data_IF_141635749319
#
_entry.id   IF_141635749319
#
_cell.length_a   1.000
_cell.length_b   1.000
_cell.length_c   1.000
_cell.angle_alpha   90.00
_cell.angle_beta   90.00
_cell.angle_gamma   90.00
#
_symmetry.space_group_name_H-M   'P 1'
#
loop_
_entity.id
_entity.type
_entity.pdbx_description
1 polymer ?
#
# COMPACT_ATOMS: atom_id res chain seq x y z
N UNK A 1 4.74 -3.11 -14.68
CA UNK A 1 4.59 -2.35 -13.58
C UNK A 1 6.49 -2.09 -13.46
N UNK A 2 6.30 -0.60 -13.55
CA UNK A 2 8.16 -0.02 -13.81
C UNK A 2 8.82 0.21 -12.49
N UNK A 3 9.91 -0.17 -12.28
CA UNK A 3 10.65 0.10 -10.83
C UNK A 3 12.25 0.69 -11.31
N UNK A 4 12.49 2.01 -10.98
CA UNK A 4 13.37 2.38 -11.07
C UNK A 4 14.35 2.36 -9.40
N UNK A 5 15.26 1.44 -9.29
CA UNK A 5 16.39 1.92 -8.10
C UNK A 5 16.91 2.51 -7.98
N UNK A 6 17.31 3.41 -6.73
CA UNK A 6 18.20 4.22 -6.78
C UNK A 6 20.20 4.21 -7.45
N UNK A 7 19.89 3.03 -7.48
CA UNK A 7 22.00 2.90 -7.84
C UNK A 7 21.84 2.80 -9.30
N UNK A 8 20.66 2.75 -10.21
CA UNK A 8 21.05 3.08 -11.43
C UNK A 8 20.98 5.00 -11.89
N UNK A 9 20.21 5.83 -11.06
CA UNK A 9 20.13 6.62 -11.51
C UNK A 9 21.20 7.63 -11.20
N UNK A 10 21.83 8.86 -12.35
CA UNK A 10 22.55 8.97 -12.49
C UNK A 10 22.77 10.21 -11.47
N UNK A 11 21.70 11.13 -12.17
CA UNK A 11 21.01 12.32 -11.87
C UNK A 11 19.43 12.41 -11.53
N UNK A 12 19.46 13.33 -10.20
CA UNK A 12 17.66 13.84 -9.97
C UNK A 12 17.91 15.31 -10.00
N UNK A 13 17.07 15.95 -10.62
CA UNK A 13 16.77 17.45 -10.42
C UNK A 13 15.62 17.81 -9.63
N UNK A 14 15.22 18.73 -9.31
CA UNK A 14 13.90 19.31 -9.37
C UNK A 14 14.29 20.83 -9.89
N UNK A 15 13.83 20.95 -11.33
CA UNK A 15 13.14 22.13 -11.49
C UNK A 15 11.95 23.07 -11.12
N UNK A 16 12.36 24.57 -10.04
CA UNK A 16 11.11 24.80 -9.59
C UNK A 16 10.56 26.24 -10.38
N UNK A 17 10.43 26.11 -11.19
CA UNK A 17 9.97 26.89 -12.30
C UNK A 17 10.51 26.12 -14.26
N UNK A 18 9.29 25.35 -14.62
CA UNK A 18 9.27 25.22 -15.81
C UNK A 18 8.91 26.24 -17.21
N UNK A 19 9.84 26.96 -18.22
CA UNK A 19 9.15 27.06 -19.54
C UNK A 19 8.65 25.74 -19.90
N UNK A 20 7.91 26.43 -21.55
CA UNK A 20 7.34 25.60 -22.66
C UNK A 20 8.15 24.78 -23.51
N UNK A 21 9.31 25.12 -22.87
CA UNK A 21 10.44 23.80 -23.66
C UNK A 21 10.82 22.80 -22.44
N UNK A 22 10.35 22.79 -21.13
CA UNK A 22 10.02 21.75 -20.73
C UNK A 22 8.87 20.73 -20.10
N UNK A 23 7.73 21.52 -20.23
CA UNK A 23 6.87 21.01 -20.27
C UNK A 23 5.76 21.55 -21.51
N UNK A 24 4.84 20.63 -22.55
CA UNK A 24 4.25 20.91 -23.74
C UNK A 24 3.04 21.85 -23.16
N UNK A 25 2.36 23.13 -23.35
CA UNK A 25 1.58 23.91 -23.10
C UNK A 25 -0.08 22.60 -22.88
N UNK A 26 -0.08 21.79 -23.84
CA UNK A 26 -1.12 21.37 -23.78
C UNK A 26 -0.89 19.83 -22.89
N UNK A 27 0.27 20.10 -22.51
CA UNK A 27 -0.12 18.72 -20.60
C UNK A 27 -0.07 19.75 -19.43
N UNK A 28 0.13 21.14 -19.41
CA UNK A 28 0.29 22.03 -18.11
C UNK A 28 -1.75 21.82 -18.00
N UNK A 29 -2.99 21.85 -18.98
CA UNK A 29 -4.20 21.45 -18.59
C UNK A 29 -4.41 20.82 -18.47
N UNK A 30 -3.73 19.53 -18.04
CA UNK A 30 -3.85 18.07 -17.64
C UNK A 30 -3.06 18.12 -16.25
N UNK A 31 -2.65 19.06 -15.51
CA UNK A 31 -2.27 19.33 -14.17
C UNK A 31 -3.24 19.70 -13.60
N UNK A 32 -3.91 19.46 -12.58
CA UNK A 32 -4.96 20.16 -12.00
C UNK A 32 -4.36 20.98 -11.05
N UNK A 33 -4.78 22.68 -10.98
CA UNK A 33 -4.35 23.52 -10.59
C UNK A 33 -3.24 24.01 -11.35
N UNK A 34 -2.66 24.17 -12.36
CA UNK A 34 -1.67 24.79 -13.09
C UNK A 34 -2.48 25.77 -14.25
N UNK A 35 -2.29 26.89 -14.43
CA UNK A 35 -2.99 27.63 -15.33
C UNK A 35 -1.63 28.20 -16.24
N UNK A 36 -0.16 27.95 -15.76
CA UNK A 36 1.11 28.64 -16.49
C UNK A 36 1.96 27.40 -16.26
N UNK A 37 3.10 27.46 -17.26
CA UNK A 37 4.57 26.44 -16.68
C UNK A 37 5.14 27.16 -15.56
N UNK A 38 5.13 27.93 -14.88
CA UNK A 38 5.55 29.16 -14.04
C UNK A 38 4.91 28.04 -12.67
N UNK A 39 4.00 27.58 -12.58
CA UNK A 39 3.09 26.83 -11.39
C UNK A 39 3.03 25.41 -11.72
N UNK A 40 4.55 24.82 -12.54
CA UNK A 40 4.59 23.43 -12.31
C UNK A 40 6.15 23.32 -11.91
N UNK A 41 6.15 22.20 -11.10
CA UNK A 41 7.78 21.69 -10.41
C UNK A 41 7.93 20.55 -11.45
N UNK A 42 9.32 20.29 -12.14
CA UNK A 42 9.36 19.07 -12.71
C UNK A 42 10.60 18.51 -12.00
N UNK A 43 10.46 17.43 -11.61
CA UNK A 43 11.54 16.22 -11.14
C UNK A 43 12.55 15.72 -12.71
N UNK A 44 12.90 15.44 -12.77
CA UNK A 44 13.86 15.06 -13.90
C UNK A 44 14.79 14.22 -13.45
N UNK A 45 14.75 12.78 -13.55
CA UNK A 45 15.43 11.63 -13.29
C UNK A 45 16.28 11.20 -14.86
N UNK A 46 17.88 11.51 -14.76
CA UNK A 46 18.58 11.17 -15.20
C UNK A 46 19.42 9.27 -14.95
N UNK A 47 18.97 8.01 -15.93
CA UNK A 47 19.24 7.01 -15.57
C UNK A 47 20.33 6.43 -16.17
N UNK A 48 21.41 5.85 -15.73
CA UNK A 48 22.30 5.31 -16.26
C UNK A 48 22.26 4.03 -16.87
N UNK A 49 21.28 2.98 -16.84
CA UNK A 49 20.80 2.06 -16.98
C UNK A 49 19.18 1.95 -17.26
N UNK A 50 18.54 1.24 -18.03
CA UNK A 50 16.97 1.64 -17.70
C UNK A 50 16.11 1.31 -16.37
N UNK A 51 15.23 1.30 -16.64
CA UNK A 51 14.48 0.49 -15.19
C UNK A 51 13.77 -0.57 -15.21
N UNK A 52 13.48 -1.48 -14.38
CA UNK A 52 13.42 -2.60 -14.28
C UNK A 52 12.13 -2.82 -14.66
N UNK A 53 11.66 -3.49 -15.31
CA UNK A 53 9.86 -4.29 -15.37
C UNK A 53 9.70 -5.31 -14.62
N UNK A 54 8.71 -5.10 -13.17
CA UNK A 54 7.76 -6.66 -12.86
C UNK A 54 6.67 -6.79 -14.09
N UNK A 55 7.15 -8.33 -14.26
CA UNK A 55 6.16 -8.71 -14.66
C UNK A 55 5.94 -10.30 -13.83
N UNK A 56 4.65 -10.57 -14.37
CA UNK A 56 3.84 -11.90 -13.27
C UNK A 56 5.10 -13.05 -13.37
N UNK A 57 5.24 -13.99 -12.65
CA UNK A 57 5.95 -15.29 -12.60
C UNK A 57 6.01 -16.03 -13.58
N UNK A 58 4.56 -16.36 -14.09
CA UNK A 58 4.27 -17.53 -15.04
C UNK A 58 4.60 -17.33 -16.36
N UNK A 59 5.19 -15.55 -16.53
CA UNK A 59 5.28 -15.14 -18.08
C UNK A 59 6.42 -15.27 -18.29
N UNK A 60 6.78 -16.30 -19.01
CA UNK A 60 7.94 -16.63 -19.35
C UNK A 60 8.33 -16.03 -21.02
N UNK A 61 7.50 -15.65 -21.52
CA UNK A 61 7.04 -14.95 -22.56
C UNK A 61 7.26 -13.45 -22.99
N UNK A 62 7.70 -12.80 -23.70
CA UNK A 62 7.87 -11.36 -24.23
C UNK A 62 6.30 -11.28 -23.35
N UNK A 63 5.61 -9.72 -23.77
CA UNK A 63 4.44 -9.01 -23.55
C UNK A 63 4.10 -8.69 -24.77
N UNK A 64 3.17 -9.35 -25.21
CA UNK A 64 2.05 -8.27 -26.50
C UNK A 64 1.41 -7.26 -25.90
N UNK A 65 0.81 -6.19 -26.76
CA UNK A 65 -0.09 -5.47 -26.56
C UNK A 65 -1.69 -5.80 -26.54
N UNK A 66 -2.72 -5.33 -25.85
CA UNK A 66 -4.04 -6.14 -26.23
C UNK A 66 -4.59 -5.77 -27.36
N UNK A 67 -3.79 -5.26 -28.73
CA UNK A 67 -4.57 -4.57 -29.58
C UNK A 67 -3.29 -4.07 -30.71
N UNK A 68 -3.31 -4.06 -31.85
CA UNK A 68 -1.84 -3.78 -32.41
C UNK A 68 -2.05 -2.02 -32.29
N UNK A 69 -3.21 -1.54 -32.49
CA UNK A 69 -3.01 0.18 -31.90
C UNK A 69 -2.82 0.27 -30.37
N UNK A 70 -2.53 -0.43 -29.77
CA UNK A 70 -2.33 -0.13 -27.61
C UNK A 70 -1.76 1.31 -27.93
N UNK A 71 -1.84 2.33 -27.91
CA UNK A 71 -1.09 3.45 -27.47
C UNK A 71 -0.52 3.67 -26.17
N UNK A 72 -1.01 3.07 -25.24
CA UNK A 72 -1.15 3.50 -24.01
C UNK A 72 -0.07 2.12 -23.47
N UNK A 73 0.12 0.67 -23.99
CA UNK A 73 1.28 -0.13 -24.07
C UNK A 73 2.33 0.15 -24.63
N UNK A 74 2.00 1.28 -25.87
CA UNK A 74 3.04 1.54 -26.88
C UNK A 74 3.40 2.90 -25.82
N UNK A 75 3.20 3.92 -24.87
CA UNK A 75 3.70 4.89 -24.22
C UNK A 75 4.40 4.04 -23.33
N UNK A 76 3.97 2.99 -22.12
CA UNK A 76 4.98 2.45 -21.59
C UNK A 76 5.77 1.54 -21.45
N UNK A 77 5.99 1.13 -22.76
CA UNK A 77 6.84 0.33 -22.77
C UNK A 77 8.47 1.31 -23.39
N UNK A 78 8.14 2.56 -24.48
CA UNK A 78 8.58 3.92 -24.61
C UNK A 78 9.38 4.56 -22.85
N UNK A 79 8.77 4.32 -22.47
CA UNK A 79 8.84 5.24 -20.72
C UNK A 79 10.08 4.28 -20.05
N UNK A 80 9.71 2.85 -19.84
CA UNK A 80 10.26 1.83 -20.04
C UNK A 80 11.81 1.84 -20.43
N UNK A 81 12.01 2.22 -22.03
CA UNK A 81 13.07 2.17 -22.96
C UNK A 81 13.78 3.57 -22.11
N UNK A 82 13.04 4.90 -21.72
CA UNK A 82 13.48 5.94 -21.55
C UNK A 82 14.70 6.15 -20.20
N UNK A 83 15.90 6.80 -21.03
CA UNK A 83 16.71 7.01 -19.90
C UNK A 83 16.53 8.55 -19.12
N UNK A 84 16.07 9.46 -19.69
CA UNK A 84 15.38 10.47 -19.29
C UNK A 84 13.54 10.53 -18.81
N UNK A 85 13.54 10.68 -17.58
CA UNK A 85 12.14 10.96 -17.16
C UNK A 85 11.73 11.88 -16.26
N UNK A 86 10.89 12.95 -16.74
CA UNK A 86 10.12 14.04 -15.98
C UNK A 86 9.26 13.76 -15.71
N UNK A 87 8.75 13.70 -14.54
CA UNK A 87 7.41 13.94 -13.90
C UNK A 87 7.10 15.35 -13.23
N UNK A 88 6.23 15.74 -13.76
CA UNK A 88 5.61 17.06 -13.71
C UNK A 88 4.45 16.97 -12.71
N UNK A 89 4.27 18.49 -11.51
CA UNK A 89 3.62 18.26 -10.84
C UNK A 89 3.44 19.77 -10.53
N UNK A 90 1.85 20.04 -10.50
CA UNK A 90 1.84 21.57 -10.07
C UNK A 90 2.44 22.02 -8.35
N UNK A 91 2.54 22.95 -8.47
CA UNK A 91 2.50 23.64 -7.18
C UNK A 91 2.04 23.53 -6.02
N UNK A 92 0.74 23.59 -6.42
CA UNK A 92 -0.61 22.96 -5.39
C UNK A 92 -0.74 22.06 -4.89
N UNK A 93 0.00 20.92 -5.28
CA UNK A 93 0.11 19.34 -4.66
C UNK A 93 0.91 19.50 -3.52
N UNK A 94 2.26 20.62 -3.51
CA UNK A 94 3.01 20.49 -2.30
C UNK A 94 2.45 21.91 -1.15
N UNK A 95 2.30 20.72 0.55
CA UNK A 95 1.67 21.02 1.31
C UNK A 95 2.79 21.52 2.65
N UNK A 96 2.62 22.78 2.72
CA UNK A 96 3.73 23.21 4.09
C UNK A 96 5.52 22.35 3.82
N UNK A 97 5.38 21.27 3.99
CA UNK A 97 7.36 20.99 3.85
C UNK A 97 7.70 19.67 2.89
N UNK A 98 6.50 19.69 1.94
CA UNK A 98 6.36 18.64 1.12
C UNK A 98 7.55 18.65 -0.06
N UNK A 99 7.54 19.98 -0.60
CA UNK A 99 8.67 20.59 -1.84
C UNK A 99 9.83 20.43 -1.34
N UNK A 100 10.04 20.70 -0.02
CA UNK A 100 11.30 20.26 0.93
C UNK A 100 11.89 18.99 1.22
N UNK A 101 10.93 17.85 1.52
CA UNK A 101 11.43 16.65 1.46
C UNK A 101 11.48 15.98 0.11
N UNK A 102 10.92 16.50 -1.23
CA UNK A 102 11.11 16.47 -2.83
C UNK A 102 13.05 16.79 -3.10
N UNK A 103 13.21 18.28 -2.52
CA UNK A 103 14.63 18.52 -2.76
C UNK A 103 15.82 17.87 -2.08
N UNK A 104 15.17 17.10 -0.83
CA UNK A 104 15.91 16.55 0.41
C UNK A 104 16.08 14.99 -0.57
N UNK A 105 14.91 14.46 -1.07
CA UNK A 105 14.65 13.44 -1.99
C UNK A 105 15.69 13.29 -3.19
N UNK A 106 15.69 13.97 -3.49
CA UNK A 106 15.99 14.52 -4.88
C UNK A 106 17.93 14.24 -4.98
N UNK A 107 18.38 15.42 -3.84
CA UNK A 107 19.81 15.77 -3.67
C UNK A 107 20.41 14.23 -2.72
N UNK A 108 19.23 13.28 -1.69
CA UNK A 108 19.73 12.67 -1.46
C UNK A 108 20.20 11.14 -2.42
N UNK A 109 18.99 11.14 -3.74
CA UNK A 109 18.88 10.39 -4.28
C UNK A 109 20.73 10.50 -5.43
N UNK A 110 20.59 11.88 -5.77
CA UNK A 110 22.15 11.94 -6.56
C UNK A 110 23.32 12.08 -5.76
N UNK A 111 23.12 11.90 -4.80
CA UNK A 111 24.08 11.63 -3.79
C UNK A 111 24.23 10.35 -3.90
N UNK A 112 23.83 8.99 -4.31
CA UNK A 112 23.92 7.85 -3.92
C UNK A 112 23.80 7.07 -2.63
N UNK A 113 23.27 8.43 -1.83
CA UNK A 113 22.72 7.87 -0.16
C UNK A 113 21.66 6.64 0.07
N UNK A 114 20.63 6.74 -1.38
CA UNK A 114 19.54 5.82 -1.03
C UNK A 114 19.95 4.31 -1.30
N UNK A 115 19.59 3.40 -1.13
CA UNK A 115 19.83 1.83 -1.33
C UNK A 115 18.34 1.56 -1.83
N UNK A 116 18.00 0.70 -2.76
CA UNK A 116 16.85 0.04 -3.00
C UNK A 116 16.36 -0.80 -1.64
N UNK A 117 14.84 -1.06 -0.83
CA UNK A 117 14.89 -2.03 -0.45
C UNK A 117 14.59 -3.57 -0.73
N UNK A 118 14.85 -3.95 0.13
CA UNK A 118 14.94 -5.84 -1.00
C UNK A 118 13.37 -6.28 -0.50
N UNK A 119 12.63 -5.78 -1.58
CA UNK A 119 11.15 -6.00 -2.02
C UNK A 119 11.13 -7.82 -1.85
N UNK A 120 10.20 -8.85 -1.62
CA UNK A 120 9.84 -9.74 -1.30
C UNK A 120 8.66 -9.75 -2.27
N UNK A 121 8.99 -9.69 -3.79
CA UNK A 121 8.32 -9.67 -5.06
C UNK A 121 7.14 -11.45 -5.04
N UNK A 122 7.56 -12.11 -4.13
CA UNK A 122 6.61 -13.39 -4.00
C UNK A 122 5.37 -13.23 -3.63
N UNK A 123 4.77 -12.14 -2.46
CA UNK A 123 3.29 -11.70 -2.71
C UNK A 123 2.52 -10.76 -3.41
N UNK A 124 3.53 -10.02 -4.44
CA UNK A 124 2.94 -9.41 -5.73
C UNK A 124 1.82 -10.13 -6.27
N UNK A 125 1.20 -9.48 -7.23
CA UNK A 125 -0.11 -10.26 -7.91
C UNK A 125 -0.93 -11.18 -7.45
N UNK A 126 -1.45 -10.72 -6.22
CA UNK A 126 -2.21 -11.72 -5.30
C UNK A 126 -1.54 -12.91 -4.98
N UNK A 127 -0.41 -13.23 -4.59
CA UNK A 127 0.42 -14.29 -3.83
C UNK A 127 0.84 -15.11 -5.12
N UNK A 128 0.67 -14.34 -6.88
CA UNK A 128 1.04 -15.25 -7.34
C UNK A 128 2.53 -15.10 -8.04
N UNK A 129 3.12 -14.15 -7.23
CA UNK A 129 4.40 -13.35 -7.37
C UNK A 129 5.05 -13.09 -8.51
N UNK A 130 5.65 -11.77 -8.16
CA UNK A 130 6.40 -11.38 -9.76
C UNK A 130 7.76 -10.87 -9.94
N UNK A 131 8.59 -11.31 -11.07
CA UNK A 131 9.93 -11.45 -11.48
C UNK A 131 10.28 -10.15 -12.10
N UNK A 132 11.88 -9.71 -11.86
CA UNK A 132 12.39 -8.57 -12.53
C UNK A 132 12.86 -8.82 -14.04
N UNK A 133 12.73 -8.25 -14.42
CA UNK A 133 13.17 -8.00 -16.07
C UNK A 133 13.37 -6.65 -16.64
N UNK A 134 14.52 -6.84 -17.55
CA UNK A 134 14.95 -5.93 -18.59
C UNK A 134 13.39 -5.40 -19.56
N UNK A 135 13.67 -3.85 -20.14
CA UNK A 135 12.97 -3.29 -21.20
C UNK A 135 12.39 -4.64 -22.22
N UNK A 136 13.61 -5.14 -22.51
CA UNK A 136 13.60 -6.12 -23.94
C UNK A 136 12.46 -7.59 -23.36
N UNK A 137 11.54 -7.12 -22.53
CA UNK A 137 10.34 -7.97 -22.44
C UNK A 137 9.19 -7.63 -23.68
N UNK A 138 8.91 -6.61 -24.06
CA UNK A 138 8.31 -6.29 -24.67
C UNK A 138 8.86 -6.17 -26.49
N UNK A 139 9.78 -6.56 -26.74
CA UNK A 139 10.54 -7.27 -27.97
C UNK A 139 10.31 -8.24 -28.12
N UNK A 140 9.10 -8.26 -29.42
CA UNK A 140 8.70 -9.44 -30.10
C UNK A 140 9.76 -9.97 -30.98
N UNK A 141 10.14 -11.07 -31.19
CA UNK A 141 11.15 -11.71 -31.67
C UNK A 141 10.78 -11.60 -33.03
N UNK A 142 11.92 -10.48 -34.12
CA UNK A 142 11.52 -9.89 -35.21
C UNK A 142 11.14 -11.45 -36.16
N UNK A 143 9.89 -10.97 -37.08
CA UNK A 143 9.26 -11.61 -37.85
C UNK A 143 10.70 -12.05 -38.75
N UNK A 144 10.97 -13.61 -38.88
CA UNK A 144 11.49 -14.55 -39.68
C UNK A 144 11.85 -13.46 -41.17
N UNK A 145 13.11 -13.27 -41.60
CA UNK A 145 13.30 -12.56 -42.58
C UNK A 145 12.45 -13.16 -44.26
N UNK A 146 12.24 -11.85 -44.53
CA UNK A 146 10.73 -12.31 -45.82
C UNK A 146 11.23 -13.03 -46.71
N UNK A 147 11.19 -14.53 -46.63
CA UNK A 147 10.93 -15.58 -47.86
C UNK A 147 10.51 -15.09 -49.07
N UNK A 148 10.91 -14.55 -50.41
CA UNK A 148 11.10 -14.16 -50.95
C UNK A 148 10.25 -15.20 -52.24
N UNK A 149 9.07 -14.33 -52.44
CA UNK A 149 8.19 -15.30 -52.71
C UNK A 149 8.43 -14.61 -54.23
N UNK A 150 8.87 -15.72 -55.32
CA UNK A 150 9.28 -14.97 -56.33
C UNK A 150 7.86 -15.40 -56.98
N UNK A 151 7.21 -14.05 -57.30
CA UNK A 151 6.45 -13.68 -58.47
C UNK A 151 6.71 -13.94 -60.11
N UNK A 152 6.83 -14.63 -60.93
CA UNK A 152 7.79 -15.20 -62.25
C UNK A 152 6.29 -13.64 -62.92
N UNK A 153 6.58 -12.65 -62.82
CA UNK A 153 5.66 -12.08 -63.91
C UNK A 153 6.61 -11.98 -64.89
N UNK A 154 4.78 -11.99 -66.38
CA UNK A 154 5.40 -12.26 -67.64
C UNK A 154 5.46 -13.45 -68.06
N UNK A 155 4.60 -14.55 -68.72
CA UNK A 155 5.15 -15.36 -70.09
C UNK A 155 3.60 -14.59 -70.31
N UNK A 156 3.49 -14.47 -72.32
CA UNK A 156 2.20 -14.37 -72.76
C UNK A 156 2.65 -15.39 -73.73
N UNK A 157 1.22 -16.12 -74.11
CA UNK A 157 0.77 -17.06 -75.16
C UNK A 157 -0.61 -17.64 -74.64
N UNK A 158 -1.47 -17.31 -76.07
CA UNK A 158 -2.76 -18.73 -76.17
C UNK A 158 -3.82 -18.09 -75.83
N UNK A 159 -4.51 -17.64 -77.32
CA UNK A 159 -6.21 -17.44 -77.19
C UNK A 159 -6.99 -18.28 -77.28
N UNK A 160 -7.79 -19.26 -77.18
CA UNK A 160 -9.10 -19.69 -77.25
C UNK A 160 -10.23 -19.67 -76.27
N UNK A 161 -11.51 -18.86 -76.73
CA UNK A 161 -12.47 -19.77 -75.81
C UNK A 161 -13.64 -20.36 -76.16
N UNK A 162 -14.26 -21.30 -75.47
CA UNK A 162 -15.85 -21.48 -75.48
C UNK A 162 -16.29 -22.31 -74.27
N UNK A 163 -17.84 -22.50 -74.65
CA UNK A 163 -18.77 -22.22 -72.86
C UNK A 163 -18.94 -23.91 -72.99
N UNK A 164 -19.18 -24.07 -71.53
CA UNK A 164 -20.79 -24.88 -70.76
C UNK A 164 -20.48 -26.33 -71.28
N UNK A 165 -20.46 -26.96 -70.56
CA UNK A 165 -21.23 -28.53 -70.79
C UNK A 165 -20.52 -29.06 -69.29
N UNK A 166 -21.54 -29.63 -68.55
CA UNK A 166 -21.50 -30.46 -67.16
C UNK A 166 -21.20 -32.02 -68.08
N UNK A 167 -21.19 -33.35 -67.15
CA UNK A 167 -21.23 -33.08 -65.95
C UNK A 167 -19.82 -34.27 -65.28
N UNK A 168 -19.86 -34.81 -64.16
CA UNK A 168 -19.38 -35.89 -63.42
C UNK A 168 -19.56 -37.43 -64.06
N UNK A 169 -18.84 -38.42 -63.18
CA UNK A 169 -18.90 -39.05 -62.13
C UNK A 169 -17.69 -39.85 -61.89
N UNK A 170 -17.44 -40.51 -60.12
CA UNK A 170 -16.86 -41.73 -59.79
C UNK A 170 -15.68 -40.92 -59.48
N UNK A 171 -14.85 -41.76 -58.07
CA UNK A 171 -15.73 -42.93 -57.02
C UNK A 171 -14.72 -43.00 -55.98
N UNK A 172 -15.68 -43.44 -54.58
CA UNK A 172 -14.97 -44.58 -53.77
C UNK A 172 -13.61 -43.91 -52.96
N UNK A 173 -13.69 -43.92 -51.70
CA UNK A 173 -14.50 -44.61 -50.59
C UNK A 173 -13.72 -44.28 -49.22
N UNK A 174 -14.42 -45.23 -48.52
CA UNK A 174 -14.12 -45.05 -47.11
C UNK A 174 -13.10 -44.72 -45.73
N UNK A 175 -13.73 -44.31 -44.60
CA UNK A 175 -12.46 -43.25 -43.71
C UNK A 175 -13.91 -42.77 -42.52
N UNK A 176 -14.05 -43.93 -41.44
CA UNK A 176 -15.11 -43.32 -40.61
C UNK A 176 -14.14 -42.94 -39.49
N UNK A 177 -14.56 -41.83 -38.53
CA UNK A 177 -13.75 -41.27 -37.28
C UNK A 177 -14.78 -40.86 -36.60
N UNK A 178 -15.67 -40.77 -35.64
CA UNK A 178 -16.60 -39.71 -34.97
C UNK A 178 -15.20 -39.08 -33.45
N UNK A 179 -15.72 -38.09 -33.14
CA UNK A 179 -15.19 -37.18 -32.08
C UNK A 179 -15.51 -37.61 -31.14
N UNK A 180 -14.76 -38.35 -30.09
CA UNK A 180 -14.98 -38.02 -28.29
C UNK A 180 -15.06 -37.22 -27.97
N UNK A 181 -16.33 -37.31 -26.90
CA UNK A 181 -16.63 -36.33 -25.86
C UNK A 181 -15.28 -36.50 -24.58
N UNK A 182 -15.62 -35.62 -24.22
CA UNK A 182 -14.50 -35.69 -22.61
C UNK A 182 -15.25 -34.53 -22.01
N UNK A 183 -15.87 -35.40 -21.06
CA UNK A 183 -16.34 -35.10 -19.39
C UNK A 183 -15.10 -34.10 -18.88
N UNK A 184 -15.44 -33.02 -18.18
CA UNK A 184 -14.87 -32.24 -16.90
C UNK A 184 -14.58 -33.03 -16.05
N UNK A 185 -13.21 -34.00 -15.79
CA UNK A 185 -12.75 -34.60 -14.23
C UNK A 185 -13.17 -33.95 -13.49
N UNK A 186 -14.14 -34.25 -12.37
CA UNK A 186 -14.09 -33.44 -11.07
C UNK A 186 -13.31 -34.39 -10.30
N UNK A 187 -11.40 -33.83 -10.04
CA UNK A 187 -11.01 -34.41 -9.22
C UNK A 187 -11.06 -33.96 -7.54
N UNK A 188 -11.31 -34.98 -6.67
CA UNK A 188 -11.67 -34.92 -5.83
C UNK A 188 -10.40 -34.50 -4.93
N UNK A 189 -10.02 -33.31 -4.21
CA UNK A 189 -9.10 -32.90 -3.40
C UNK A 189 -9.89 -32.69 -1.36
N UNK A 190 -9.43 -33.49 -0.65
CA UNK A 190 -9.74 -33.96 0.36
C UNK A 190 -9.24 -33.16 1.49
N UNK A 191 -10.15 -32.18 2.27
CA UNK A 191 -9.35 -31.84 3.23
C UNK A 191 -8.15 -30.64 3.47
N UNK A 192 -8.58 -29.74 4.10
CA UNK A 192 -8.19 -28.93 5.39
C UNK A 192 -8.94 -27.67 6.02
N UNK A 193 -9.99 -27.51 6.14
CA UNK A 193 -10.46 -26.76 7.01
C UNK A 193 -10.77 -26.59 8.71
N UNK A 194 -9.77 -25.35 9.05
CA UNK A 194 -10.05 -25.81 10.64
C UNK A 194 -11.67 -24.85 10.83
N UNK A 195 -12.37 -25.88 11.02
CA UNK A 195 -13.75 -25.63 12.13
C UNK A 195 -13.72 -25.57 13.52
N UNK A 196 -13.11 -24.62 13.84
CA UNK A 196 -13.34 -24.49 15.72
C UNK A 196 -14.39 -23.06 15.65
N UNK A 197 -15.66 -23.84 16.30
CA UNK A 197 -16.81 -23.38 16.90
C UNK A 197 -16.90 -23.49 18.08
N UNK A 198 -16.27 -23.43 19.28
CA UNK A 198 -17.36 -23.21 20.09
C UNK A 198 -16.60 -22.61 21.27
N UNK A 199 -17.18 -21.51 22.27
CA UNK A 199 -17.15 -21.34 23.65
C UNK A 199 -16.75 -20.29 24.33
N UNK A 200 -16.25 -19.64 25.05
CA UNK A 200 -15.36 -18.87 26.45
C UNK A 200 -14.86 -19.23 27.16
N UNK A 201 -13.59 -19.25 27.36
CA UNK A 201 -12.89 -19.51 28.94
C UNK A 201 -12.60 -18.48 29.85
N UNK A 202 -13.37 -18.20 30.88
CA UNK A 202 -13.38 -16.94 31.80
C UNK A 202 -12.64 -17.40 33.14
N UNK A 203 -11.79 -15.93 34.06
CA UNK A 203 -12.13 -16.36 35.42
C UNK A 203 -10.17 -16.88 35.83
N UNK A 204 -9.23 -16.33 36.13
CA UNK A 204 -9.16 -16.61 37.79
C UNK A 204 -8.22 -15.45 37.89
N UNK A 205 -9.04 -14.24 38.29
CA UNK A 205 -8.41 -13.24 39.24
C UNK A 205 -8.79 -13.65 40.42
N UNK A 206 -8.02 -13.67 41.77
CA UNK A 206 -8.87 -14.39 43.66
C UNK A 206 -9.95 -13.07 43.54
N UNK A 207 -10.72 -13.52 44.77
CA UNK A 207 -11.71 -12.90 45.25
C UNK A 207 -11.22 -12.70 46.64
N UNK A 208 -12.02 -12.00 47.21
CA UNK A 208 -12.17 -11.17 48.46
C UNK A 208 -12.94 -10.58 48.95
N UNK A 209 -14.68 -10.83 48.92
CA UNK A 209 -15.37 -11.07 50.42
C UNK A 209 -14.92 -10.13 51.67
N UNK A 210 -16.02 -9.59 51.75
CA UNK A 210 -17.64 -9.46 52.58
C UNK A 210 -17.83 -8.70 52.56
N UNK A 211 -18.92 -7.98 53.08
CA UNK A 211 -20.30 -8.32 52.75
C UNK A 211 -21.72 -6.92 52.48
N UNK A 212 -22.84 -7.17 51.96
CA UNK A 212 -23.98 -6.87 52.33
C UNK A 212 -24.39 -5.21 52.76
N UNK A 213 -25.22 -4.62 52.05
CA UNK A 213 -26.58 -4.40 52.07
C UNK A 213 -27.67 -3.40 51.11
N UNK A 214 -28.95 -3.88 51.05
CA UNK A 214 -29.79 -3.02 50.44
C UNK A 214 -29.83 -1.88 51.30
N UNK A 215 -30.11 -0.85 51.14
CA UNK A 215 -32.01 -0.48 50.61
C UNK A 215 -32.14 0.73 49.93
N UNK A 216 -33.52 1.17 49.21
CA UNK A 216 -34.08 2.12 48.85
C UNK A 216 -33.94 3.51 49.09
N UNK A 217 -33.55 4.78 48.38
CA UNK A 217 -34.60 5.71 47.84
C UNK A 217 -34.02 7.00 47.95
N UNK A 218 -34.86 8.21 47.39
CA UNK A 218 -33.72 9.66 47.29
C UNK A 218 -33.95 10.99 48.22
N UNK A 219 -33.68 11.81 48.51
CA UNK A 219 -33.38 12.98 47.67
C UNK A 219 -32.35 14.05 47.53
N UNK A 220 -31.65 14.38 46.80
CA UNK A 220 -30.60 15.74 46.87
C UNK A 220 -29.86 16.13 47.06
N UNK A 221 -29.25 17.33 46.66
CA UNK A 221 -27.83 18.11 46.42
C UNK A 221 -26.41 17.71 47.27
N UNK A 222 -25.38 17.65 46.28
CA UNK A 222 -24.15 18.54 46.20
C UNK A 222 -23.65 18.49 45.03
N UNK A 223 -23.11 19.38 44.49
CA UNK A 223 -22.73 19.13 43.31
C UNK A 223 -20.78 19.25 43.69
N UNK A 224 -20.19 18.15 43.16
CA UNK A 224 -18.47 18.02 42.87
C UNK A 224 -18.54 16.59 42.14
N UNK A 225 -17.42 16.40 41.53
CA UNK A 225 -15.79 16.98 41.23
C UNK A 225 -15.33 17.34 39.70
N UNK A 226 -15.10 18.95 40.12
CA UNK A 226 -14.46 19.19 39.27
C UNK A 226 -12.87 19.67 39.50
N UNK A 227 -11.60 18.82 38.75
CA UNK A 227 -10.31 18.84 39.43
C UNK A 227 -9.44 19.26 38.11
N UNK A 228 -9.72 20.51 37.65
CA UNK A 228 -8.75 21.27 36.71
C UNK A 228 -7.54 21.62 37.57
N UNK A 229 -6.52 21.92 37.45
CA UNK A 229 -5.07 22.02 37.26
C UNK A 229 -4.30 21.92 38.93
N UNK A 230 -2.84 21.45 39.26
CA UNK A 230 -2.74 22.00 40.35
C UNK A 230 -1.61 22.96 40.19
N UNK A 231 -2.05 24.24 41.48
CA UNK A 231 -1.41 24.83 41.34
C UNK A 231 0.24 25.04 42.02
N UNK A 232 0.91 25.20 40.67
CA UNK A 232 2.59 25.33 41.20
C UNK A 232 2.37 26.20 42.08
N UNK A 233 3.11 25.89 43.21
CA UNK A 233 3.36 27.35 44.24
C UNK A 233 4.81 27.87 44.65
N UNK A 234 5.22 28.57 44.32
CA UNK A 234 6.38 29.28 43.95
C UNK A 234 7.08 28.40 45.71
N UNK A 235 8.70 28.43 45.08
CA UNK A 235 9.52 27.68 46.11
C UNK A 235 10.53 28.71 46.98
N UNK A 236 10.32 28.89 48.54
CA UNK A 236 10.66 30.18 49.33
C UNK A 236 12.18 29.67 49.37
N UNK A 237 13.10 29.72 49.13
CA UNK A 237 14.64 29.34 49.18
C UNK A 237 14.69 29.88 50.43
N UNK A 238 14.65 28.85 51.99
CA UNK A 238 15.07 29.66 52.75
C UNK A 238 16.83 29.16 52.93
N UNK A 239 17.41 30.63 52.89
CA UNK A 239 19.00 30.46 53.29
C UNK A 239 19.32 30.50 54.55
N UNK A 240 19.57 29.56 54.42
CA UNK A 240 20.60 29.11 56.35
C UNK A 240 21.31 30.07 56.39
N UNK A 241 21.12 30.54 58.04
CA UNK A 241 21.86 31.30 58.61
C UNK A 241 22.78 30.55 59.90
N UNK A 242 22.92 29.08 59.73
CA UNK A 242 23.50 28.44 60.84
C UNK A 242 25.02 28.18 60.60
N UNK A 243 26.05 28.89 59.87
CA UNK A 243 27.05 28.50 59.77
C UNK A 243 27.79 29.63 60.62
N UNK A 244 27.21 30.75 60.13
CA UNK A 244 27.87 31.77 61.26
C UNK A 244 27.41 32.39 62.61
N UNK A 245 26.36 31.52 63.27
CA UNK A 245 26.03 31.43 64.83
C UNK A 245 27.09 30.10 65.20
N UNK A 246 27.71 29.14 64.16
CA UNK A 246 28.27 27.97 65.09
C UNK A 246 29.99 28.47 65.15
N UNK A 247 30.13 29.42 63.98
CA UNK A 247 31.91 30.03 63.73
C UNK A 247 31.83 30.81 65.12
N UNK A 248 30.60 31.68 65.38
CA UNK A 248 30.87 32.69 66.13
C UNK A 248 30.87 32.18 68.02
N UNK A 249 30.42 30.82 68.37
CA UNK A 249 30.69 30.31 69.18
C UNK A 249 32.10 29.45 69.19
N UNK A 250 32.34 28.65 67.99
CA UNK A 250 33.95 28.98 68.14
C UNK A 250 34.56 29.50 68.54
N UNK A 251 34.07 31.22 67.85
CA UNK A 251 35.46 31.85 68.64
C UNK A 251 35.16 32.12 69.96
N UNK A 252 34.27 32.27 70.41
CA UNK A 252 33.77 32.63 71.75
C UNK A 252 34.45 31.45 72.64
N UNK A 253 34.82 30.51 72.30
CA UNK A 253 35.34 29.21 72.87
C UNK A 253 36.89 29.18 72.75
N UNK A 254 37.38 29.54 71.98
CA UNK A 254 38.58 29.68 71.34
C UNK A 254 39.15 30.78 72.31
N UNK A 255 38.36 32.46 72.48
CA UNK A 255 38.74 33.43 73.60
C UNK A 255 39.21 32.74 74.54
N UNK A 256 38.02 32.44 75.43
CA UNK A 256 38.17 31.66 76.77
C UNK A 256 39.24 30.53 77.22
N UNK A 257 39.33 29.97 76.17
CA UNK A 257 40.84 29.03 76.18
C UNK A 257 42.45 29.57 76.29
N UNK A 258 42.17 30.87 75.68
CA UNK A 258 43.17 31.90 75.44
C UNK A 258 43.45 32.94 76.91
N UNK A 259 42.41 33.07 77.37
CA UNK A 259 42.17 33.50 78.78
C UNK A 259 42.96 33.15 80.06
N UNK A 260 42.82 31.23 80.15
CA UNK A 260 43.55 30.58 80.69
C UNK A 260 45.01 30.44 81.10
N UNK A 261 45.40 30.66 79.67
CA UNK A 261 46.88 30.39 79.13
C UNK A 261 47.53 32.14 79.65
N UNK A 262 49.13 31.85 80.10
CA UNK A 262 49.67 32.71 80.86
C UNK A 262 50.52 33.36 79.48
N UNK A 263 49.99 34.97 79.55
CA UNK A 263 50.43 35.86 78.45
C UNK A 263 51.99 35.31 77.81
N UNK A 264 53.32 34.72 78.44
CA UNK A 264 54.47 34.21 77.44
C UNK A 264 54.27 32.89 77.02
N UNK A 265 53.50 31.91 77.37
CA UNK A 265 53.06 30.46 76.41
C UNK A 265 52.28 31.06 75.25
N UNK A 266 51.48 32.12 75.21
CA UNK A 266 50.44 33.18 73.94
C UNK A 266 51.48 33.40 73.43
N UNK A 267 52.23 34.65 73.75
CA UNK A 267 53.44 34.92 72.91
C UNK A 267 54.63 34.30 72.08
N UNK A 268 54.63 32.89 72.53
CA UNK A 268 55.22 31.92 72.03
C UNK A 268 54.29 31.16 70.64
N UNK A 269 53.25 30.78 71.25
CA UNK A 269 51.87 30.18 70.35
C UNK A 269 52.05 30.73 69.19
N UNK A 270 52.01 32.48 69.51
CA UNK A 270 51.87 33.22 68.59
C UNK A 270 53.22 33.48 67.57
N UNK A 271 54.21 33.09 67.89
CA UNK A 271 55.40 33.14 67.50
C UNK A 271 55.44 31.58 66.47
N UNK A 272 54.35 30.97 66.35
CA UNK A 272 54.50 29.66 65.24
C UNK A 272 54.79 30.20 64.03
N UNK A 273 55.49 29.55 62.97
CA UNK A 273 55.63 29.96 61.51
C UNK A 273 54.14 30.11 60.64
N UNK A 274 53.50 28.95 61.57
CA UNK A 274 51.96 29.49 60.62
C UNK A 274 51.59 30.50 60.94
N UNK A 275 51.66 31.25 62.22
CA UNK A 275 50.65 32.22 62.92
C UNK A 275 51.40 33.66 62.95
N UNK A 276 53.08 33.68 62.68
CA UNK A 276 53.75 35.09 62.51
C UNK A 276 53.16 36.06 61.41
N UNK A 277 52.16 35.47 60.55
CA UNK A 277 51.65 36.51 59.20
C UNK A 277 50.62 37.45 59.77
N UNK A 278 49.93 36.79 61.00
CA UNK A 278 48.85 37.46 61.59
C UNK A 278 49.58 38.77 62.99
N UNK A 279 51.05 38.77 63.34
CA UNK A 279 51.82 39.44 63.95
C UNK A 279 52.59 40.27 63.83
N UNK A 280 51.86 39.94 62.46
CA UNK A 280 52.71 41.38 61.45
C UNK A 280 51.96 43.20 61.83
N UNK A 281 52.32 43.48 63.07
CA UNK A 281 51.71 44.48 63.19
C UNK A 281 52.91 45.82 62.44
N UNK A 282 52.13 47.01 62.18
CA UNK A 282 52.44 47.58 61.17
C UNK A 282 53.31 48.16 60.89
N UNK A 283 54.28 47.94 61.76
CA UNK A 283 55.78 49.40 62.00
C UNK A 283 56.92 48.44 61.63
N UNK A 284 57.11 47.40 61.07
CA UNK A 284 58.74 47.13 60.41
C UNK A 284 58.39 46.72 58.78
N UNK A 285 57.32 47.67 58.68
CA UNK A 285 57.47 47.37 57.04
C UNK A 285 58.05 49.26 56.56
N UNK A 286 58.67 49.37 56.98
CA UNK A 286 59.21 51.07 56.75
C UNK A 286 60.65 50.89 56.52
N UNK A 287 61.60 49.49 57.12
CA UNK A 287 63.16 49.42 57.03
C UNK A 287 63.76 49.08 55.66
N UNK A 288 63.09 48.06 55.25
CA UNK A 288 63.78 46.85 54.23
C UNK A 288 63.46 47.37 52.63
N UNK A 289 62.12 48.02 52.77
CA UNK A 289 61.97 48.43 50.78
C UNK A 289 62.60 49.26 50.25
N UNK A 290 63.28 49.81 51.16
CA UNK A 290 64.29 51.30 50.23
C UNK A 290 65.13 50.69 49.37
N UNK A 291 64.99 50.13 48.08
CA UNK A 291 65.15 49.38 47.17
C UNK A 291 64.59 48.56 46.30
N UNK A 292 64.25 49.29 45.09
CA UNK A 292 63.80 48.34 44.13
C UNK A 292 62.43 47.63 44.17
N UNK A 293 61.74 48.72 43.85
CA UNK A 293 60.03 48.42 42.64
C UNK A 293 59.99 49.79 42.23
N UNK A 294 59.47 49.88 40.96
CA UNK A 294 59.00 50.82 40.50
C UNK A 294 57.40 51.32 40.71
N UNK A 295 57.26 52.17 40.77
CA UNK A 295 55.22 52.43 40.86
C UNK A 295 54.80 51.87 39.72
N UNK A 296 54.36 50.45 40.03
CA UNK A 296 52.95 50.40 39.16
C UNK A 296 51.99 50.54 39.86
N UNK A 297 51.06 51.66 39.44
CA UNK A 297 49.96 51.44 40.42
C UNK A 297 48.63 50.51 40.60
N UNK A 298 48.36 50.61 41.71
CA UNK A 298 47.52 49.23 42.29
C UNK A 298 46.39 49.19 41.55
N UNK A 299 45.57 50.22 40.60
CA UNK A 299 45.00 49.98 39.93
C UNK A 299 44.77 49.72 38.40
N UNK A 300 46.41 49.26 38.41
CA UNK A 300 46.41 48.55 37.36
C UNK A 300 46.67 46.82 37.79
N UNK A 301 46.80 46.46 38.30
CA UNK A 301 47.22 45.18 39.46
C UNK A 301 45.51 44.75 39.46
N UNK A 302 44.41 45.67 39.88
CA UNK A 302 43.34 45.59 40.54
C UNK A 302 42.68 44.91 39.34
N UNK A 303 42.62 45.92 37.81
CA UNK A 303 42.39 45.38 36.46
C UNK A 303 42.59 44.39 36.24
N UNK A 304 44.05 43.69 36.46
CA UNK A 304 44.61 42.80 35.97
C UNK A 304 43.58 41.43 36.70
N UNK A 305 43.98 41.52 38.11
CA UNK A 305 42.80 40.69 38.44
C UNK A 305 41.55 40.40 38.46
N UNK A 306 40.62 41.45 37.99
CA UNK A 306 39.24 41.70 38.25
C UNK A 306 39.19 41.09 36.45
N UNK A 307 40.01 41.59 35.65
CA UNK A 307 40.08 40.38 34.27
C UNK A 307 40.55 39.02 34.44
N UNK A 308 41.40 38.77 35.22
CA UNK A 308 41.24 37.29 35.08
C UNK A 308 40.23 36.34 35.82
N UNK A 309 39.43 37.02 37.11
CA UNK A 309 38.19 36.81 37.93
C UNK A 309 37.23 36.55 37.00
N UNK A 310 36.93 37.44 36.11
CA UNK A 310 35.46 37.33 35.27
C UNK A 310 35.86 36.19 34.16
N UNK A 311 37.27 36.17 33.46
CA UNK A 311 37.41 34.81 32.43
C UNK A 311 37.31 33.28 33.14
N UNK A 312 37.59 33.56 34.62
CA UNK A 312 37.58 32.38 34.96
C UNK A 312 36.05 32.11 35.80
N UNK A 313 35.58 32.88 35.82
CA UNK A 313 34.42 33.13 36.25
C UNK A 313 32.96 32.87 34.76
N UNK A 314 33.38 33.10 33.95
CA UNK A 314 32.56 33.44 32.50
C UNK A 314 32.89 31.77 31.88
N UNK A 315 34.62 31.63 31.58
CA UNK A 315 34.76 29.65 30.98
C UNK A 315 34.27 28.87 32.45
N UNK A 316 34.01 28.62 33.49
CA UNK A 316 33.78 27.80 34.76
C UNK A 316 31.52 28.12 34.49
N UNK A 317 31.22 29.17 34.58
CA UNK A 317 29.85 29.32 34.43
C UNK A 317 29.42 28.92 33.12
N UNK A 318 30.05 29.13 31.77
CA UNK A 318 29.93 28.42 30.62
C UNK A 318 30.17 26.88 30.56
N UNK A 319 31.18 26.64 31.07
CA UNK A 319 31.22 24.97 31.52
C UNK A 319 30.06 24.44 32.24
N UNK A 320 29.66 25.05 33.28
CA UNK A 320 28.44 24.30 34.20
C UNK A 320 27.13 24.84 33.55
N UNK A 321 26.63 25.89 32.84
CA UNK A 321 25.32 25.82 31.99
C UNK A 321 25.65 24.89 30.64
N UNK A 322 26.57 24.42 29.79
CA UNK A 322 26.97 23.72 28.83
C UNK A 322 26.53 22.35 29.16
N UNK A 323 27.30 22.06 30.64
CA UNK A 323 26.90 21.26 31.52
C UNK A 323 25.22 20.33 31.58
N UNK A 324 24.69 21.36 31.97
CA UNK A 324 23.59 21.34 32.20
C UNK A 324 22.71 21.48 31.14
N UNK A 325 22.57 21.91 30.32
CA UNK A 325 21.80 22.21 29.15
C UNK A 325 21.79 20.65 28.62
N UNK A 326 23.38 20.43 28.19
CA UNK A 326 23.54 18.57 27.85
C UNK A 326 22.85 17.64 28.71
N UNK A 327 22.77 17.70 29.91
CA UNK A 327 22.14 16.51 30.70
C UNK A 327 20.57 16.80 30.52
N UNK A 328 19.68 17.94 30.18
CA UNK A 328 18.57 18.33 30.34
C UNK A 328 17.95 17.36 28.66
N UNK A 329 19.24 18.08 27.75
CA UNK A 329 18.86 17.57 26.31
C UNK A 329 19.09 16.11 26.08
N UNK A 330 19.76 15.60 26.58
CA UNK A 330 19.99 14.27 26.70
C UNK A 330 18.99 13.36 27.12
N UNK A 331 17.99 13.73 28.38
CA UNK A 331 17.20 13.16 29.36
C UNK A 331 15.91 13.49 28.46
N UNK A 332 16.02 14.41 27.43
CA UNK A 332 14.57 14.72 26.65
C UNK A 332 14.72 13.28 25.89
N UNK A 333 15.98 13.59 25.02
CA UNK A 333 15.84 12.85 23.94
C UNK A 333 15.76 11.32 24.48
N UNK A 334 16.55 10.64 25.37
CA UNK A 334 16.28 8.87 26.18
C UNK A 334 15.07 9.13 26.42
N UNK A 335 14.39 9.95 27.17
CA UNK A 335 13.10 9.43 28.02
C UNK A 335 11.88 10.19 27.55
N UNK A 336 11.55 11.19 26.72
CA UNK A 336 10.46 11.81 26.17
C UNK A 336 10.29 11.96 24.84
N UNK A 337 11.29 11.33 24.12
CA UNK A 337 11.12 11.42 22.53
C UNK A 337 10.68 10.28 22.01
N UNK A 338 10.99 9.00 22.68
CA UNK A 338 10.62 7.56 22.27
C UNK A 338 9.03 7.51 22.55
N UNK A 339 8.68 8.20 23.95
CA UNK A 339 7.43 8.18 24.48
C UNK A 339 6.72 9.13 23.59
N UNK A 340 7.04 9.91 22.97
CA UNK A 340 6.23 10.95 21.74
C UNK A 340 6.11 10.54 20.24
N UNK A 341 7.14 10.04 20.37
CA UNK A 341 7.29 8.75 19.06
C UNK A 341 5.98 7.98 19.17
N UNK A 342 6.47 6.79 20.21
CA UNK A 342 5.23 5.86 20.39
C UNK A 342 3.65 6.21 20.59
N UNK A 343 3.38 7.15 21.47
CA UNK A 343 2.16 7.75 21.17
C UNK A 343 1.78 8.65 19.90
N UNK A 344 2.61 8.87 19.16
CA UNK A 344 1.99 9.03 17.61
C UNK A 344 2.07 8.41 16.99
N UNK A 345 2.64 6.97 16.98
CA UNK A 345 2.91 6.07 16.05
C UNK A 345 1.76 4.89 16.53
N UNK A 346 1.34 4.76 17.85
CA UNK A 346 0.43 4.08 17.62
C UNK A 346 -0.85 4.51 17.75
N UNK A 347 -1.00 6.59 17.79
CA UNK A 347 -2.32 7.21 17.21
C UNK A 347 -2.53 6.97 16.07
N UNK A 348 -1.46 6.92 15.11
CA UNK A 348 -1.48 6.72 13.48
C UNK A 348 -1.58 5.33 13.29
N UNK A 349 -1.38 4.57 13.67
CA UNK A 349 -1.76 2.96 13.61
C UNK A 349 -2.97 2.55 13.66
N UNK A 350 -3.36 3.22 14.94
CA UNK A 350 -5.09 2.54 14.83
C UNK A 350 -5.85 3.30 14.26
N UNK A 351 -5.37 4.76 13.59
CA UNK A 351 -6.43 5.32 12.94
C UNK A 351 -5.93 5.29 11.51
N UNK A 352 -5.06 4.35 11.13
CA UNK A 352 -4.76 3.74 9.54
C UNK A 352 -5.88 2.45 9.37
N UNK A 353 -5.27 1.43 10.51
CA UNK A 353 -5.95 0.36 10.60
C UNK A 353 -7.53 0.52 10.87
N UNK A 354 -8.38 1.28 11.34
CA UNK A 354 -9.60 1.50 11.67
C UNK A 354 -10.04 2.18 10.59
N UNK A 355 -9.25 3.21 9.68
CA UNK A 355 -9.70 2.95 8.18
C UNK A 355 -9.75 2.01 7.13
N UNK A 356 -8.85 1.40 7.14
CA UNK A 356 -8.71 -0.03 6.56
C UNK A 356 -10.05 -1.11 6.91
N UNK A 357 -10.31 -0.98 7.59
CA UNK A 357 -11.26 -2.13 8.46
C UNK A 357 -12.72 -1.26 7.50
N UNK A 358 -13.08 -0.38 8.07
CA UNK A 358 -14.35 0.70 7.42
C UNK A 358 -14.11 -0.07 5.49
N UNK A 359 -12.92 0.74 5.06
CA UNK A 359 -12.88 0.97 3.66
C UNK A 359 -12.89 -1.07 2.85
N UNK A 360 -12.23 -2.00 4.06
CA UNK A 360 -12.33 -3.41 3.67
C UNK A 360 -14.24 -3.93 3.51
N UNK A 361 -14.66 -3.44 4.62
CA UNK A 361 -16.16 -3.56 4.88
C UNK A 361 -16.79 -2.92 3.80
N UNK A 362 -16.96 -1.75 3.32
CA UNK A 362 -17.41 -0.98 2.49
C UNK A 362 -17.43 -1.76 1.33
N UNK A 363 -16.33 -2.10 0.73
CA UNK A 363 -15.55 -3.05 -0.19
C UNK A 363 -16.24 -4.19 -0.02
N UNK A 364 -16.51 -5.22 0.78
CA UNK A 364 -17.10 -6.34 0.87
C UNK A 364 -18.64 -6.24 0.22
N UNK A 365 -19.39 -4.86 1.19
CA UNK A 365 -20.95 -4.65 0.96
C UNK A 365 -21.13 -4.46 -0.67
N UNK A 366 -19.67 -3.55 -1.45
CA UNK A 366 -20.01 -3.44 -2.57
C UNK A 366 -19.59 -4.94 -3.31
N UNK A 367 -19.41 -5.79 -3.25
CA UNK A 367 -18.92 -7.21 -3.85
C UNK A 367 -19.85 -8.02 -3.39
N UNK A 368 -21.27 -7.89 -2.50
CA UNK A 368 -22.21 -8.55 -2.52
C UNK A 368 -23.55 -7.61 -3.16
N UNK A 369 -23.25 -6.69 -3.33
CA UNK A 369 -24.11 -6.04 -4.35
C UNK A 369 -23.83 -6.23 -5.44
N UNK A 370 -22.57 -6.14 -6.24
CA UNK A 370 -22.19 -6.76 -7.63
C UNK A 370 -22.84 -8.43 -7.81
N UNK A 371 -22.28 -9.34 -6.81
CA UNK A 371 -22.67 -11.00 -6.69
C UNK A 371 -24.11 -10.55 -7.03
N UNK A 372 -24.87 -10.34 -6.20
CA UNK A 372 -26.23 -10.43 -6.15
C UNK A 372 -27.27 -9.48 -7.44
N UNK A 373 -26.49 -8.65 -7.87
CA UNK A 373 -26.72 -8.25 -9.29
C UNK A 373 -26.53 -8.96 -10.49
N UNK A 374 -25.30 -9.76 -10.11
CA UNK A 374 -24.93 -10.39 -11.09
C UNK A 374 -25.65 -12.14 -11.10
N UNK A 375 -26.14 -12.44 -9.93
CA UNK A 375 -26.95 -13.48 -9.71
C UNK A 375 -28.79 -13.28 -10.30
N UNK A 376 -29.33 -11.70 -10.09
CA UNK A 376 -30.25 -11.11 -10.76
C UNK A 376 -30.40 -11.76 -11.98
N UNK A 377 -29.52 -10.72 -12.52
CA UNK A 377 -29.44 -10.63 -14.56
C UNK A 377 -28.87 -12.27 -14.90
N UNK A 378 -28.38 -12.86 -14.31
CA UNK A 378 -28.31 -14.57 -14.69
C UNK A 378 -29.79 -15.16 -14.74
N UNK A 379 -30.33 -14.98 -13.56
CA UNK A 379 -32.12 -15.87 -13.43
C UNK A 379 -32.73 -15.15 -14.34
N UNK A 380 -32.41 -13.81 -14.44
CA UNK A 380 -33.59 -13.48 -15.62
C UNK A 380 -33.29 -13.72 -17.29
N UNK A 381 -32.51 -13.93 -17.63
CA UNK A 381 -31.46 -14.77 -18.83
C UNK A 381 -32.03 -16.13 -18.86
N UNK A 382 -31.98 -16.41 -17.58
CA UNK A 382 -32.02 -18.34 -17.63
C UNK A 382 -33.37 -18.43 -18.13
N UNK A 383 -34.55 -17.48 -17.16
CA UNK A 383 -35.99 -17.78 -17.23
C UNK A 383 -36.50 -16.84 -18.66
N UNK A 384 -35.60 -16.14 -19.41
CA UNK A 384 -35.88 -15.81 -20.79
C UNK A 384 -35.44 -16.84 -21.60
N UNK A 385 -34.49 -17.77 -21.82
CA UNK A 385 -33.99 -18.75 -22.32
C UNK A 385 -34.87 -20.14 -22.28
N UNK A 386 -35.59 -19.90 -21.01
CA UNK A 386 -36.68 -21.24 -20.98
C UNK A 386 -37.76 -21.10 -21.61
N UNK A 387 -38.44 -19.69 -21.53
CA UNK A 387 -39.50 -19.25 -22.27
C UNK A 387 -39.36 -19.29 -23.92
N UNK A 388 -38.09 -19.26 -24.50
CA UNK A 388 -38.13 -19.40 -25.83
C UNK A 388 -37.57 -20.70 -26.19
N UNK A 389 -37.46 -21.76 -25.09
CA UNK A 389 -37.28 -23.01 -25.75
C UNK A 389 -38.39 -23.59 -25.53
N UNK A 390 -39.75 -22.86 -24.50
CA UNK A 390 -40.90 -23.60 -24.25
C UNK A 390 -41.58 -23.45 -25.18
N UNK A 391 -41.84 -22.15 -26.40
CA UNK A 391 -42.40 -21.47 -27.28
C UNK A 391 -41.58 -22.27 -28.51
N UNK A 392 -40.66 -22.42 -28.58
CA UNK A 392 -39.78 -23.30 -30.08
C UNK A 392 -40.37 -24.96 -29.71
N UNK A 393 -40.70 -25.29 -28.35
CA UNK A 393 -40.86 -26.99 -28.46
C UNK A 393 -42.14 -26.74 -28.90
N UNK A 394 -43.09 -26.04 -28.13
CA UNK A 394 -44.58 -25.77 -28.21
C UNK A 394 -44.76 -25.27 -30.17
N UNK A 395 -44.22 -24.97 -30.61
CA UNK A 395 -44.27 -24.44 -32.09
C UNK A 395 -43.88 -25.61 -32.47
N UNK A 396 -43.20 -26.40 -32.26
CA UNK A 396 -42.66 -28.09 -32.96
C UNK A 396 -43.75 -28.82 -32.89
N UNK A 397 -44.54 -28.70 -31.34
CA UNK A 397 -45.56 -29.46 -31.56
C UNK A 397 -46.55 -29.53 -32.04
N UNK A 398 -47.11 -27.97 -32.47
CA UNK A 398 -48.27 -27.63 -32.94
C UNK A 398 -47.97 -28.49 -34.76
N UNK A 399 -47.20 -27.41 -34.87
CA UNK A 399 -47.20 -28.49 -36.36
C UNK A 399 -46.76 -29.66 -36.55
N UNK A 400 -46.52 -30.46 -35.52
CA UNK A 400 -46.62 -31.98 -35.89
C UNK A 400 -47.75 -32.28 -35.46
N UNK A 401 -49.08 -31.50 -34.79
CA UNK A 401 -50.37 -31.80 -34.45
C UNK A 401 -50.88 -31.85 -36.41
N UNK A 402 -50.71 -30.39 -36.87
CA UNK A 402 -51.16 -30.08 -38.50
C UNK A 402 -50.49 -31.12 -39.40
N UNK A 403 -49.84 -31.76 -39.13
CA UNK A 403 -49.14 -32.61 -40.62
C UNK A 403 -49.36 -34.46 -39.90
N UNK A 404 -50.14 -34.51 -38.65
CA UNK A 404 -50.68 -35.55 -38.57
C UNK A 404 -52.49 -35.36 -38.70
N UNK A 405 -52.93 -34.46 -38.48
CA UNK A 405 -54.04 -34.37 -39.27
C UNK A 405 -54.67 -34.33 -41.01
N UNK A 406 -53.39 -33.51 -41.26
CA UNK A 406 -53.42 -32.88 -43.02
C UNK A 406 -53.36 -34.78 -43.08
N UNK A 407 -52.37 -35.85 -42.25
CA UNK A 407 -52.09 -36.95 -42.48
C UNK A 407 -53.33 -37.96 -42.90
N UNK A 408 -54.15 -37.58 -41.63
CA UNK A 408 -55.15 -38.65 -41.24
C UNK A 408 -55.96 -38.09 -42.40
N UNK A 409 -56.51 -36.74 -43.00
CA UNK A 409 -57.33 -36.48 -43.55
C UNK A 409 -57.44 -36.96 -45.14
N UNK A 410 -55.85 -37.48 -45.77
CA UNK A 410 -55.29 -38.10 -46.51
C UNK A 410 -55.69 -39.56 -46.73
N UNK A 411 -55.67 -40.31 -45.51
CA UNK A 411 -55.75 -41.40 -44.99
C UNK A 411 -57.59 -41.59 -45.46
N UNK A 412 -58.36 -40.58 -44.69
CA UNK A 412 -59.70 -40.62 -44.70
C UNK A 412 -60.35 -40.72 -46.41
N UNK A 413 -59.75 -39.75 -47.37
CA UNK A 413 -60.17 -39.89 -48.61
C UNK A 413 -59.90 -40.83 -49.21
N UNK A 414 -58.29 -41.69 -49.02
CA UNK A 414 -58.02 -42.92 -49.05
C UNK A 414 -59.11 -44.16 -49.41
N UNK A 415 -59.58 -44.15 -48.32
CA UNK A 415 -60.39 -45.31 -47.51
C UNK A 415 -62.15 -44.83 -48.17
N UNK A 416 -62.53 -43.42 -47.94
CA UNK A 416 -64.06 -43.45 -48.63
C UNK A 416 -63.41 -43.35 -50.29
N UNK A 417 -62.30 -43.38 -51.38
CA UNK A 417 -61.98 -43.87 -52.45
C UNK A 417 -62.23 -45.21 -52.66
N UNK A 418 -61.21 -46.16 -51.11
CA UNK A 418 -61.52 -47.85 -51.25
C UNK A 418 -62.90 -48.29 -51.05
N UNK A 419 -63.48 -47.78 -50.21
CA UNK A 419 -64.88 -47.99 -50.41
C UNK A 419 -66.15 -47.59 -51.29
N UNK A 420 -65.62 -46.56 -51.78
CA UNK A 420 -66.58 -46.91 -53.13
C UNK A 420 -65.92 -47.50 -54.93
N UNK A 421 -64.90 -47.83 -54.60
CA UNK A 421 -64.20 -48.87 -55.13
C UNK A 421 -64.79 -50.49 -54.96
N UNK A 422 -64.79 -50.63 -53.61
CA UNK A 422 -65.55 -51.65 -53.49
C UNK A 422 -66.92 -51.88 -53.32
N UNK A 423 -67.34 -50.79 -53.46
CA UNK A 423 -69.29 -50.81 -53.48
C UNK A 423 -69.29 -51.11 -55.19
N UNK A 424 -68.65 -50.23 -56.02
CA UNK A 424 -68.91 -50.81 -57.64
C UNK A 424 -68.31 -52.38 -58.02
N UNK A 425 -67.13 -52.60 -57.65
CA UNK A 425 -67.04 -53.90 -57.66
C UNK A 425 -67.99 -54.63 -57.02
N UNK A 426 -68.53 -54.48 -56.29
CA UNK A 426 -69.92 -55.74 -55.79
C UNK A 426 -71.10 -55.38 -56.08
N UNK A 427 -71.30 -53.95 -56.92
CA UNK A 427 -72.58 -53.57 -57.92
C UNK A 427 -72.03 -54.67 -59.10
N UNK A 428 -70.81 -55.06 -59.83
CA UNK A 428 -71.13 -55.53 -61.23
C UNK A 428 -70.53 -57.24 -60.47
N UNK A 429 -70.40 -57.16 -59.44
CA UNK A 429 -70.95 -59.25 -59.08
C UNK A 429 -72.09 -59.41 -59.17
N UNK A 430 -72.45 -60.47 -60.45
CA UNK A 430 -73.34 -60.73 -60.54
C UNK A 430 -74.31 -61.23 -59.61
N UNK A 431 -75.81 -60.97 -59.79
CA UNK A 431 -76.41 -61.64 -58.82
C UNK A 431 -77.05 -63.23 -60.37
N UNK A 432 -76.04 -64.33 -59.68
CA UNK A 432 -76.34 -65.70 -59.93
C UNK A 432 -77.46 -66.37 -59.21
N UNK A 433 -78.81 -66.44 -59.92
CA UNK A 433 -79.57 -67.13 -59.08
C UNK A 433 -78.78 -68.54 -58.07
N UNK A 434 -79.95 -69.01 -57.19
CA UNK A 434 -79.79 -70.55 -57.08
C UNK A 434 -80.08 -71.62 -58.28
N UNK A 435 -78.67 -72.06 -58.64
CA UNK A 435 -79.07 -73.80 -58.34
C UNK A 435 -77.34 -74.48 -58.73
N UNK A 436 -77.43 -75.55 -57.88
CA UNK A 436 -76.62 -76.93 -58.26
C UNK A 436 -75.30 -76.56 -58.25
N UNK A 437 -74.30 -76.72 -57.31
CA UNK A 437 -73.01 -77.23 -57.67
C UNK A 437 -72.33 -78.06 -56.60
N UNK A 438 -73.03 -78.69 -56.30
CA UNK A 438 -72.06 -79.87 -55.84
C UNK A 438 -71.06 -79.44 -54.63
N UNK A 439 -70.41 -80.01 -53.61
CA UNK A 439 -69.67 -80.13 -52.84
C UNK A 439 -68.10 -80.79 -53.68
N UNK A 440 -67.24 -80.45 -53.86
CA UNK A 440 -66.07 -81.24 -53.61
C UNK A 440 -65.03 -80.62 -52.11
N UNK A 441 -64.66 -81.96 -51.62
CA UNK A 441 -63.79 -81.36 -50.14
C UNK A 441 -62.58 -82.02 -49.89
N UNK A 442 -61.24 -81.19 -50.44
CA UNK A 442 -59.89 -81.43 -50.64
C UNK A 442 -59.70 -81.38 -48.99
N UNK A 443 -58.49 -81.81 -48.61
CA UNK A 443 -58.35 -82.20 -47.10
C UNK A 443 -56.82 -81.91 -47.06
N UNK A 444 -56.61 -81.27 -45.56
CA UNK A 444 -54.79 -81.17 -45.48
C UNK A 444 -53.75 -81.84 -46.06
N UNK A 445 -53.18 -81.46 -46.11
CA UNK A 445 -51.85 -82.09 -45.69
C UNK A 445 -51.08 -80.46 -45.17
#
# INVERSE_FOLDING_TARGET
MLSIRPEPVDMCIVELSCDDTVIRAGMISMLRGSDSASDVITLKLSLIRNGIVLVPLASNSTISPASQNDADFAAFSKICQSKTINLHFSKQQFIGHDLLQLLIFAKALSSHRLHSPNFDYSRFNNGRGAQEKDWTVFEQPSNPPPYKHIIPSNSVLGKRPRNVASPSPSGSREGVSVPPYFHPSWSRTEVNTPTEVNTPTEVNTPTVVDSDKEDNAPPSYTTSSTCSPIRIRPTVFTREKTTQQKDRLKAQSAKRMLEDIPDHLVREILKAPRIQHLLATQQELERDNSLIFGQVADAEVEKIVERRMNRYLEEELKGAFKKLVQQRLDHLVEAQLPLAAQLFLDGAVNGHRDRFYEDCKMNEAGLHELADDGCTRLRATADECSTELEDMAQEKIDRFKDQAEEANNLIGEHLEHLKHWSRDLARVAPRKDAESRTIMRCKSV
#
